data_IF_711250735292
#
_entry.id   IF_711250735292
#
_cell.length_a   1.000
_cell.length_b   1.000
_cell.length_c   1.000
_cell.angle_alpha   90.00
_cell.angle_beta   90.00
_cell.angle_gamma   90.00
#
_symmetry.space_group_name_H-M   'P 1'
#
loop_
_entity.id
_entity.type
_entity.pdbx_description
1 polymer ?
#
# COMPACT_ATOMS: atom_id res chain seq x y z
N UNK A 1 -26.96 -48.37 -80.41
CA UNK A 1 -25.61 -48.19 -79.77
C UNK A 1 -25.52 -47.29 -79.16
N UNK A 2 -25.57 -46.91 -78.29
CA UNK A 2 -24.68 -47.72 -76.70
C UNK A 2 -23.79 -46.64 -77.14
N UNK A 3 -22.75 -45.99 -75.61
CA UNK A 3 -23.26 -45.65 -74.93
C UNK A 3 -22.28 -44.91 -74.04
N UNK A 4 -22.28 -43.49 -73.58
CA UNK A 4 -21.18 -42.73 -73.80
C UNK A 4 -20.57 -43.26 -72.23
N UNK A 5 -19.75 -43.59 -72.38
CA UNK A 5 -18.83 -43.72 -71.22
C UNK A 5 -18.80 -42.49 -70.14
N UNK A 6 -19.06 -43.25 -68.61
CA UNK A 6 -18.98 -42.20 -67.72
C UNK A 6 -17.45 -41.04 -67.66
N UNK A 7 -17.79 -39.91 -67.45
CA UNK A 7 -16.15 -39.34 -67.12
C UNK A 7 -15.84 -40.22 -65.98
N UNK A 8 -14.32 -39.98 -65.85
CA UNK A 8 -13.63 -40.57 -64.66
C UNK A 8 -13.45 -38.92 -63.44
N UNK A 9 -13.94 -39.78 -62.24
CA UNK A 9 -14.22 -38.62 -61.36
C UNK A 9 -12.95 -37.96 -61.10
N UNK A 10 -13.25 -36.72 -61.23
CA UNK A 10 -12.00 -35.27 -61.33
C UNK A 10 -10.95 -35.58 -60.31
N UNK A 11 -10.05 -35.93 -60.21
CA UNK A 11 -8.98 -35.99 -59.41
C UNK A 11 -9.19 -34.81 -58.10
N UNK A 12 -9.43 -35.12 -57.23
CA UNK A 12 -9.26 -34.11 -56.14
C UNK A 12 -7.74 -33.38 -56.50
N UNK A 13 -8.11 -32.22 -57.37
CA UNK A 13 -6.95 -31.35 -56.76
C UNK A 13 -6.26 -31.00 -55.76
N UNK A 14 -5.08 -30.50 -55.33
CA UNK A 14 -4.63 -30.07 -53.72
C UNK A 14 -5.12 -29.15 -53.64
N UNK A 15 -5.64 -27.91 -54.77
CA UNK A 15 -6.58 -27.11 -54.42
C UNK A 15 -7.93 -27.17 -54.02
N UNK A 16 -8.04 -27.95 -53.53
CA UNK A 16 -10.11 -28.04 -53.22
C UNK A 16 -9.85 -28.35 -51.81
N UNK A 17 -8.63 -28.28 -50.78
CA UNK A 17 -8.83 -28.77 -49.63
C UNK A 17 -9.27 -27.80 -48.71
N UNK A 18 -10.89 -27.69 -48.48
CA UNK A 18 -11.61 -26.87 -47.58
C UNK A 18 -11.89 -27.34 -46.22
N UNK A 19 -11.83 -26.44 -44.87
CA UNK A 19 -12.15 -26.62 -43.61
C UNK A 19 -13.79 -27.40 -43.50
N UNK A 20 -14.09 -27.99 -43.23
CA UNK A 20 -15.64 -28.67 -42.57
C UNK A 20 -15.39 -29.14 -41.31
N UNK A 21 -16.02 -27.90 -40.34
CA UNK A 21 -16.11 -28.38 -39.09
C UNK A 21 -16.45 -29.52 -37.92
N UNK A 22 -17.53 -30.02 -38.98
CA UNK A 22 -18.12 -30.82 -38.76
C UNK A 22 -17.77 -32.62 -38.84
N UNK A 23 -16.76 -32.42 -39.88
CA UNK A 23 -15.91 -33.30 -40.19
C UNK A 23 -14.53 -33.95 -39.61
N UNK A 24 -14.30 -35.11 -39.11
CA UNK A 24 -13.14 -35.30 -38.48
C UNK A 24 -11.77 -34.99 -39.44
N UNK A 25 -10.76 -34.06 -38.53
CA UNK A 25 -9.49 -33.47 -38.98
C UNK A 25 -8.71 -34.12 -40.05
N UNK A 26 -8.74 -33.83 -40.73
CA UNK A 26 -7.55 -34.78 -42.32
C UNK A 26 -6.29 -35.37 -41.23
N UNK A 27 -5.73 -36.33 -41.57
CA UNK A 27 -4.94 -36.79 -40.76
C UNK A 27 -3.33 -36.14 -40.96
N UNK A 28 -3.41 -35.61 -42.47
CA UNK A 28 -2.12 -34.93 -42.67
C UNK A 28 -1.84 -33.72 -41.85
N UNK A 29 -2.99 -32.80 -41.08
CA UNK A 29 -3.08 -31.42 -40.48
C UNK A 29 -3.33 -31.81 -38.93
N UNK A 30 -2.81 -32.84 -38.44
CA UNK A 30 -3.06 -33.61 -36.66
C UNK A 30 -1.90 -33.13 -36.25
N UNK A 31 -0.52 -33.57 -36.69
CA UNK A 31 0.66 -33.28 -36.33
C UNK A 31 0.98 -31.77 -36.64
N UNK A 32 0.47 -31.02 -37.17
CA UNK A 32 0.64 -29.56 -37.92
C UNK A 32 -0.28 -28.75 -36.22
N UNK A 33 -1.48 -29.10 -36.11
CA UNK A 33 -2.34 -28.72 -35.48
C UNK A 33 -2.15 -29.13 -33.90
N UNK A 34 -0.95 -30.46 -34.01
CA UNK A 34 -0.82 -30.51 -32.65
C UNK A 34 0.56 -29.98 -32.19
N UNK A 35 1.31 -29.46 -32.48
CA UNK A 35 2.19 -28.61 -32.51
C UNK A 35 1.74 -26.91 -32.19
N UNK A 36 0.88 -26.66 -33.30
CA UNK A 36 0.29 -25.46 -32.97
C UNK A 36 0.00 -25.47 -31.50
N UNK A 37 -0.94 -26.37 -30.80
CA UNK A 37 -1.86 -26.36 -29.47
C UNK A 37 -0.27 -26.22 -29.04
N UNK A 38 0.27 -27.14 -28.47
CA UNK A 38 1.37 -27.51 -27.46
C UNK A 38 2.41 -25.62 -28.09
N UNK A 39 2.36 -25.45 -29.01
CA UNK A 39 3.30 -23.84 -28.78
C UNK A 39 2.50 -22.92 -28.24
N UNK A 40 1.16 -23.32 -28.65
CA UNK A 40 0.48 -21.39 -27.83
C UNK A 40 0.13 -22.16 -26.51
N UNK A 41 0.01 -23.02 -26.07
CA UNK A 41 -0.21 -23.37 -24.31
C UNK A 41 1.34 -23.27 -23.95
N UNK A 42 2.71 -23.53 -24.47
CA UNK A 42 3.88 -22.87 -24.44
C UNK A 42 4.19 -21.96 -24.25
N UNK A 43 3.56 -20.84 -25.08
CA UNK A 43 3.63 -19.48 -25.39
C UNK A 43 3.14 -18.76 -24.41
N UNK A 44 1.70 -19.75 -23.81
CA UNK A 44 0.88 -18.85 -22.71
C UNK A 44 1.15 -18.92 -21.70
N UNK A 45 1.88 -20.14 -21.41
CA UNK A 45 2.54 -20.53 -20.09
C UNK A 45 3.88 -19.78 -19.51
N UNK A 46 4.76 -19.50 -20.43
CA UNK A 46 5.70 -18.30 -20.87
C UNK A 46 5.59 -17.14 -20.35
N UNK A 47 4.03 -16.83 -21.49
CA UNK A 47 4.25 -15.19 -20.99
C UNK A 47 3.30 -15.21 -19.85
N UNK A 48 2.69 -16.01 -19.05
CA UNK A 48 2.05 -16.14 -17.44
C UNK A 48 3.17 -16.04 -16.31
N UNK A 49 4.59 -16.73 -17.07
CA UNK A 49 5.21 -16.90 -16.10
C UNK A 49 6.07 -15.22 -15.78
N UNK A 50 6.21 -15.04 -17.22
CA UNK A 50 7.40 -13.45 -17.21
C UNK A 50 6.57 -12.75 -16.51
N UNK A 51 4.84 -12.73 -16.34
CA UNK A 51 3.77 -11.36 -16.07
C UNK A 51 3.71 -11.98 -14.16
N UNK A 52 3.65 -13.00 -13.86
CA UNK A 52 3.81 -13.49 -12.70
C UNK A 52 5.49 -13.02 -12.00
N UNK A 53 6.46 -13.21 -12.42
CA UNK A 53 7.99 -12.85 -12.13
C UNK A 53 7.63 -11.21 -11.91
N UNK A 54 6.92 -10.24 -13.05
CA UNK A 54 6.63 -8.69 -13.20
C UNK A 54 5.94 -8.25 -12.01
N UNK A 55 4.96 -8.98 -11.05
CA UNK A 55 4.08 -8.83 -10.15
C UNK A 55 5.28 -8.36 -9.00
N UNK A 56 5.09 -7.84 -8.18
CA UNK A 56 6.02 -7.59 -6.81
C UNK A 56 4.90 -8.23 -5.76
N UNK A 57 5.76 -8.09 -4.60
CA UNK A 57 5.53 -9.65 -3.48
C UNK A 57 4.67 -8.06 -2.53
N UNK A 58 2.94 -8.57 -2.66
CA UNK A 58 2.18 -7.45 -2.32
C UNK A 58 2.03 -7.13 -0.39
N UNK A 59 3.02 -7.89 0.28
CA UNK A 59 3.77 -7.48 1.56
C UNK A 59 2.58 -8.17 2.88
N UNK A 60 3.46 -8.11 4.21
CA UNK A 60 2.39 -8.45 5.28
C UNK A 60 1.67 -7.75 5.47
N UNK A 61 0.92 -6.62 5.03
CA UNK A 61 0.33 -5.60 6.00
C UNK A 61 -0.94 -7.04 6.17
N UNK A 62 -1.83 -6.09 7.32
CA UNK A 62 -2.79 -6.95 7.74
C UNK A 62 -3.81 -5.46 8.52
N UNK A 63 -5.40 -5.70 7.63
CA UNK A 63 -6.45 -5.14 8.63
C UNK A 63 -6.72 -6.30 9.36
N UNK A 64 -6.93 -5.85 10.82
CA UNK A 64 -7.77 -6.90 11.87
C UNK A 64 -9.34 -5.99 11.62
N UNK A 65 -9.80 -6.20 10.82
CA UNK A 65 -10.65 -5.90 10.32
C UNK A 65 -12.36 -6.60 11.46
N UNK A 66 -13.08 -5.85 11.99
CA UNK A 66 -14.14 -6.85 12.75
C UNK A 66 -13.74 -7.08 13.97
N UNK A 67 -12.73 -7.03 14.27
CA UNK A 67 -12.05 -7.17 15.50
C UNK A 67 -11.69 -5.87 16.39
N UNK A 68 -12.68 -5.18 17.04
CA UNK A 68 -12.16 -3.85 17.42
C UNK A 68 -11.34 -3.88 18.71
N UNK A 69 -9.93 -3.52 18.51
CA UNK A 69 -8.84 -3.30 19.63
C UNK A 69 -9.08 -1.99 20.70
N UNK A 70 -8.94 -2.04 22.31
CA UNK A 70 -8.56 -0.78 23.12
C UNK A 70 -7.07 -0.69 22.94
N UNK A 71 -7.04 0.77 22.73
CA UNK A 71 -5.48 0.98 23.54
C UNK A 71 -5.57 2.50 24.59
N UNK A 72 -4.90 2.26 25.08
CA UNK A 72 -4.83 3.63 26.08
C UNK A 72 -3.77 4.66 26.08
N UNK A 73 -4.00 5.65 25.84
CA UNK A 73 -2.49 6.73 25.99
C UNK A 73 -3.41 8.16 25.70
N UNK A 74 -2.19 9.08 25.57
CA UNK A 74 -2.51 10.53 25.26
C UNK A 74 -2.69 10.92 23.67
N UNK A 75 -3.94 11.59 23.31
CA UNK A 75 -4.37 11.71 21.76
C UNK A 75 -2.99 13.17 21.50
N UNK A 76 -2.41 12.99 20.20
CA UNK A 76 -1.92 14.20 20.18
C UNK A 76 -2.37 14.59 18.34
N UNK A 77 -1.91 15.56 17.81
CA UNK A 77 -2.61 15.68 16.63
C UNK A 77 -1.61 16.24 15.71
N UNK A 78 -0.90 16.48 16.57
CA UNK A 78 0.65 17.34 15.57
C UNK A 78 1.95 15.95 14.97
N UNK A 79 2.73 15.83 13.65
CA UNK A 79 2.13 16.53 12.66
C UNK A 79 0.24 15.74 12.23
N UNK A 80 0.08 15.04 12.78
CA UNK A 80 -1.02 14.20 12.61
C UNK A 80 -1.70 13.46 13.57
N UNK A 81 -3.20 13.22 13.83
CA UNK A 81 -3.95 12.87 14.76
C UNK A 81 -3.35 11.16 14.77
N UNK A 82 -2.99 11.16 16.27
CA UNK A 82 -2.13 10.13 17.06
C UNK A 82 -2.40 9.25 18.23
N UNK A 83 -2.76 8.52 18.83
CA UNK A 83 -2.54 7.80 20.22
C UNK A 83 -1.15 7.51 20.74
N UNK A 84 -0.59 8.40 21.46
CA UNK A 84 0.62 7.89 22.09
C UNK A 84 0.26 7.23 23.12
N UNK A 85 1.03 5.88 23.28
CA UNK A 85 1.11 4.55 24.05
C UNK A 85 2.33 4.62 24.75
N UNK A 86 1.95 4.32 26.00
CA UNK A 86 3.36 3.34 26.58
C UNK A 86 2.98 1.86 26.55
N UNK A 87 4.27 1.37 25.33
CA UNK A 87 4.28 -0.19 25.22
C UNK A 87 4.53 -1.02 26.75
N UNK A 88 3.81 -2.16 26.78
CA UNK A 88 3.42 -3.33 27.44
C UNK A 88 5.29 -3.70 28.28
N UNK A 89 5.46 -4.06 27.01
CA UNK A 89 6.87 -4.55 26.72
C UNK A 89 8.15 -3.22 27.00
N UNK A 90 9.60 -3.31 27.75
CA UNK A 90 10.30 -2.19 27.54
C UNK A 90 10.66 -1.53 26.31
N UNK A 91 10.31 0.00 25.96
CA UNK A 91 10.67 0.34 24.88
C UNK A 91 10.24 1.86 24.64
N UNK A 92 10.54 2.33 23.54
CA UNK A 92 9.67 3.92 23.70
C UNK A 92 8.50 4.17 23.27
N UNK A 93 7.99 5.20 23.96
CA UNK A 93 6.70 5.74 23.38
C UNK A 93 6.13 5.43 22.54
N UNK A 94 5.38 4.79 21.74
CA UNK A 94 4.57 4.44 20.36
C UNK A 94 3.92 4.97 20.30
N UNK A 95 3.70 5.76 19.20
CA UNK A 95 2.68 6.42 18.16
C UNK A 95 1.77 5.62 17.50
N UNK A 96 0.63 5.64 17.57
CA UNK A 96 -0.74 4.79 16.63
C UNK A 96 -1.26 5.99 15.87
N UNK A 97 -0.70 6.23 14.84
CA UNK A 97 -2.10 7.14 13.93
C UNK A 97 -3.13 6.80 14.00
N UNK A 98 -4.04 8.06 13.78
CA UNK A 98 -5.25 7.89 13.96
C UNK A 98 -6.48 8.02 12.83
N UNK A 99 -6.80 7.07 12.12
CA UNK A 99 -7.69 7.09 10.95
C UNK A 99 -9.25 7.11 11.03
N UNK A 100 -9.88 7.13 9.87
CA UNK A 100 -11.63 7.61 10.17
C UNK A 100 -11.37 6.79 9.05
N UNK A 101 -12.87 5.86 9.30
CA UNK A 101 -13.30 4.55 8.05
C UNK A 101 -13.57 5.13 6.91
N UNK A 102 -13.08 4.73 5.92
CA UNK A 102 -12.95 5.35 4.39
C UNK A 102 -11.70 6.19 4.46
N UNK A 103 -11.36 7.14 3.63
CA UNK A 103 -10.33 7.60 2.98
C UNK A 103 -10.16 8.95 3.41
N UNK A 104 -10.03 9.34 5.09
CA UNK A 104 -10.38 10.02 5.52
C UNK A 104 -9.51 10.17 6.80
N UNK A 105 -8.38 11.45 7.48
CA UNK A 105 -7.69 11.37 8.18
C UNK A 105 -8.65 11.18 9.51
N UNK A 106 -7.23 10.97 10.61
CA UNK A 106 -8.16 11.05 12.24
C UNK A 106 -9.02 12.32 12.62
N UNK A 107 -8.10 13.27 11.53
CA UNK A 107 -8.67 14.57 12.39
C UNK A 107 -10.05 15.34 12.94
N UNK A 108 -10.69 15.10 12.66
CA UNK A 108 -12.17 15.55 12.68
C UNK A 108 -12.34 14.80 14.42
N UNK A 109 -12.66 14.02 14.41
CA UNK A 109 -12.54 13.64 15.44
C UNK A 109 -11.77 14.00 16.68
N UNK A 110 -10.26 13.72 16.57
CA UNK A 110 -9.65 13.49 17.37
C UNK A 110 -9.20 15.11 17.78
N UNK A 111 -8.64 15.96 16.51
CA UNK A 111 -8.50 17.18 17.20
C UNK A 111 -9.48 17.62 18.16
N UNK A 112 -10.61 17.47 18.55
CA UNK A 112 -11.09 18.35 19.91
C UNK A 112 -11.30 17.60 21.00
N UNK A 113 -9.97 16.11 20.83
CA UNK A 113 -9.51 15.80 22.03
C UNK A 113 -8.04 15.63 22.31
N UNK A 114 -6.94 16.79 21.93
CA UNK A 114 -5.89 16.80 21.58
C UNK A 114 -5.35 17.17 22.91
N UNK A 115 -4.40 16.18 23.35
CA UNK A 115 -3.76 16.28 25.10
C UNK A 115 -4.41 15.64 25.82
N UNK A 116 -5.51 15.28 25.48
CA UNK A 116 -6.37 14.53 26.20
C UNK A 116 -5.79 12.95 26.34
N UNK A 117 -6.72 12.35 27.51
CA UNK A 117 -6.01 10.75 28.13
C UNK A 117 -7.09 10.05 27.62
N UNK A 118 -7.33 9.17 26.85
CA UNK A 118 -8.65 8.49 26.16
C UNK A 118 -7.96 7.06 26.02
N UNK A 119 -9.22 5.80 26.26
CA UNK A 119 -9.30 4.48 25.55
C UNK A 119 -10.05 5.28 24.31
N UNK A 120 -9.21 5.03 23.45
CA UNK A 120 -9.31 4.74 21.53
C UNK A 120 -10.25 3.05 21.12
N UNK A 121 -10.93 2.79 20.38
CA UNK A 121 -11.24 1.99 20.15
C UNK A 121 -11.07 1.55 18.66
N UNK A 122 -11.00 0.85 17.89
CA UNK A 122 -10.26 0.75 16.29
C UNK A 122 -10.08 -0.46 16.39
N UNK A 123 -10.22 -0.66 14.87
CA UNK A 123 -9.12 -1.70 14.07
C UNK A 123 -8.02 -1.44 13.68
N UNK A 124 -7.44 -2.49 14.22
CA UNK A 124 -5.66 -2.57 13.47
C UNK A 124 -5.14 -2.87 12.54
N UNK A 125 -4.29 -2.06 11.72
CA UNK A 125 -3.67 -1.91 10.41
C UNK A 125 -2.00 -2.84 10.61
N UNK A 126 -1.39 -3.12 10.78
CA UNK A 126 -0.02 -3.31 10.92
C UNK A 126 0.89 -4.17 9.80
N UNK A 127 1.68 -3.51 9.66
CA UNK A 127 3.14 -4.50 8.48
C UNK A 127 4.27 -3.81 8.83
N UNK A 128 5.31 -5.18 9.09
CA UNK A 128 6.84 -4.86 9.18
C UNK A 128 6.87 -4.25 10.68
N UNK A 129 5.82 -4.19 11.57
CA UNK A 129 6.19 -3.56 13.16
C UNK A 129 5.30 -2.30 12.98
N UNK A 130 5.09 -2.00 12.09
CA UNK A 130 4.64 -0.43 12.21
C UNK A 130 2.67 -0.80 12.26
N UNK A 131 2.49 0.56 13.09
CA UNK A 131 0.65 -0.55 13.69
C UNK A 131 0.03 0.87 13.49
N UNK A 132 -1.31 1.42 12.74
CA UNK A 132 -1.95 2.44 12.98
C UNK A 132 -3.34 2.14 13.30
N UNK A 133 -4.56 2.68 13.80
CA UNK A 133 -5.79 2.38 13.97
C UNK A 133 -6.65 3.56 13.23
N UNK A 134 -7.66 2.38 12.13
CA UNK A 134 -8.87 3.01 11.82
C UNK A 134 -9.72 2.94 13.44
N UNK A 135 -10.38 4.04 13.31
CA UNK A 135 -11.28 4.38 14.70
C UNK A 135 -12.51 3.30 14.02
N UNK A 136 -12.99 3.17 15.27
CA UNK A 136 -14.39 2.46 15.51
C UNK A 136 -15.36 3.39 14.82
N UNK A 137 -16.69 3.43 14.41
CA UNK A 137 -17.56 4.19 13.90
C UNK A 137 -18.33 4.54 14.97
N UNK A 138 -18.89 5.92 15.43
CA UNK A 138 -19.66 6.70 16.18
C UNK A 138 -18.51 7.16 17.53
N UNK A 139 -19.47 7.54 18.41
CA UNK A 139 -18.54 7.90 19.40
C UNK A 139 -18.05 6.85 20.62
N UNK A 140 -18.54 5.74 20.41
CA UNK A 140 -17.83 4.73 21.42
C UNK A 140 -15.92 4.58 20.88
N UNK A 141 -15.60 5.47 19.77
CA UNK A 141 -14.44 4.90 19.86
C UNK A 141 -13.27 5.97 20.76
N UNK A 142 -13.76 6.70 21.03
CA UNK A 142 -13.19 7.24 22.59
C UNK A 142 -14.09 7.48 23.80
N UNK A 143 -13.39 7.19 24.69
CA UNK A 143 -13.78 7.32 26.32
C UNK A 143 -12.34 7.72 27.35
N UNK A 144 -13.01 8.78 27.67
CA UNK A 144 -11.98 9.56 28.74
C UNK A 144 -11.24 8.66 29.48
N UNK A 145 -10.00 8.90 30.16
CA UNK A 145 -9.32 8.02 31.02
C UNK A 145 -8.89 9.04 31.73
N UNK A 146 -9.02 8.72 33.19
CA UNK A 146 -7.77 9.59 33.95
C UNK A 146 -6.32 9.16 33.60
N UNK A 147 -5.70 10.21 33.60
CA UNK A 147 -4.05 9.85 32.99
C UNK A 147 -3.46 8.71 34.36
N UNK A 148 -3.67 9.21 36.03
CA UNK A 148 -3.22 8.28 37.39
C UNK A 148 -3.44 7.12 36.76
N UNK A 149 -4.09 6.23 36.39
CA UNK A 149 -4.88 5.68 35.84
C UNK A 149 -3.81 4.52 35.15
N UNK A 150 -2.68 5.42 34.27
CA UNK A 150 -2.46 4.33 32.78
C UNK A 150 -0.85 4.46 33.63
N UNK A 151 -0.59 3.64 34.26
CA UNK A 151 1.27 3.10 34.39
C UNK A 151 1.87 3.96 33.54
N UNK A 152 2.98 4.62 33.56
CA UNK A 152 4.11 5.23 32.83
C UNK A 152 4.06 6.35 32.26
N UNK A 153 2.31 6.39 32.55
CA UNK A 153 1.85 8.23 31.86
C UNK A 153 2.67 9.23 31.51
N UNK A 154 4.15 9.16 32.23
CA UNK A 154 4.64 10.34 32.69
C UNK A 154 6.15 10.68 31.64
N UNK A 155 6.03 9.16 31.30
CA UNK A 155 7.23 8.86 29.90
C UNK A 155 6.47 9.10 28.69
N UNK A 156 5.66 9.93 28.49
CA UNK A 156 4.53 10.36 27.10
C UNK A 156 4.31 11.76 27.50
N UNK A 157 5.06 12.75 28.91
CA UNK A 157 4.93 13.91 29.03
C UNK A 157 6.43 14.30 28.51
N UNK A 158 7.18 13.49 28.92
CA UNK A 158 8.64 14.15 28.74
C UNK A 158 8.84 14.51 27.42
N UNK A 159 9.64 15.74 27.32
CA UNK A 159 9.66 16.05 25.87
C UNK A 159 10.65 14.55 25.01
N UNK A 160 9.76 15.26 23.63
CA UNK A 160 10.21 13.45 23.23
C UNK A 160 11.94 13.72 22.57
N UNK A 161 12.76 12.83 23.23
CA UNK A 161 13.85 12.85 22.54
C UNK A 161 14.44 13.35 21.02
N UNK A 162 14.57 14.24 20.64
CA UNK A 162 14.53 14.70 19.87
C UNK A 162 16.03 14.59 19.03
N UNK A 163 16.19 13.14 17.98
CA UNK A 163 17.36 13.28 17.20
C UNK A 163 17.47 13.67 15.78
N UNK A 164 18.38 14.82 15.56
CA UNK A 164 18.20 15.39 13.75
C UNK A 164 19.32 14.59 13.03
N UNK A 165 19.25 14.11 12.19
CA UNK A 165 20.38 13.69 11.23
C UNK A 165 20.14 14.58 10.02
N UNK A 166 21.55 14.97 9.43
CA UNK A 166 22.11 16.18 8.96
C UNK A 166 20.85 15.63 7.78
N UNK A 167 20.62 16.88 7.11
CA UNK A 167 19.95 17.33 5.45
C UNK A 167 20.56 15.54 4.58
N UNK A 168 19.50 14.49 3.93
CA UNK A 168 20.20 13.89 3.47
C UNK A 168 19.35 13.24 2.37
N UNK A 169 19.64 13.14 1.25
CA UNK A 169 19.07 12.71 -0.18
C UNK A 169 18.68 11.62 -0.23
N UNK A 170 17.33 11.70 -0.18
CA UNK A 170 16.35 10.09 0.09
C UNK A 170 15.93 9.16 -1.33
N UNK A 171 16.41 8.00 -1.33
CA UNK A 171 15.14 7.62 -2.63
C UNK A 171 14.28 6.88 -2.54
N UNK A 172 13.33 6.80 -2.64
CA UNK A 172 12.10 6.22 -2.34
C UNK A 172 10.31 6.80 -2.63
N UNK A 173 9.13 5.99 -2.15
CA UNK A 173 8.10 6.22 -2.52
C UNK A 173 6.88 6.78 -1.86
N UNK A 174 6.45 7.99 -1.75
CA UNK A 174 5.23 8.37 -1.22
C UNK A 174 3.81 7.63 -1.09
N UNK A 175 3.60 6.95 -0.17
CA UNK A 175 2.55 5.95 0.24
C UNK A 175 1.47 6.97 1.47
N UNK A 176 0.15 6.48 1.08
CA UNK A 176 -1.29 5.92 1.89
C UNK A 176 -0.45 4.99 2.95
N UNK A 177 -0.24 5.81 3.99
CA UNK A 177 -0.16 4.94 5.21
C UNK A 177 -1.13 3.74 5.83
N UNK A 178 -2.81 3.88 5.50
CA UNK A 178 -3.69 3.03 5.58
C UNK A 178 -3.68 2.00 4.49
N UNK A 179 -3.77 2.05 3.20
CA UNK A 179 -3.49 1.22 2.33
C UNK A 179 -2.52 0.35 2.54
N UNK A 180 -1.36 1.05 2.53
CA UNK A 180 -0.18 0.32 2.89
C UNK A 180 0.12 -0.61 3.79
N UNK A 181 -0.25 0.02 5.14
CA UNK A 181 -0.36 -0.68 6.24
C UNK A 181 -1.23 -2.00 5.98
N UNK A 182 -2.51 -2.09 5.56
CA UNK A 182 -3.25 -3.75 5.11
C UNK A 182 -4.72 -3.18 4.67
N UNK A 183 -4.92 -2.42 4.63
CA UNK A 183 -6.17 -1.73 3.83
C UNK A 183 -6.51 -2.27 2.24
N UNK A 184 -5.15 -1.89 1.66
CA UNK A 184 -5.03 -2.65 0.19
C UNK A 184 -3.55 -3.20 0.13
N UNK A 185 -3.69 -4.68 -0.75
CA UNK A 185 -1.94 -5.23 -1.06
C UNK A 185 -2.26 -5.37 -2.95
N UNK A 186 -1.68 -4.94 -3.43
CA UNK A 186 -0.42 -3.82 -2.77
C UNK A 186 -0.76 -2.73 -2.29
N UNK A 187 0.16 -1.61 -1.42
CA UNK A 187 -0.94 -0.81 -1.09
C UNK A 187 0.39 0.49 -1.44
N UNK A 188 0.87 0.03 -2.84
CA UNK A 188 2.21 0.65 -3.35
C UNK A 188 1.92 0.47 -5.22
N UNK A 189 3.09 1.48 -5.51
CA UNK A 189 3.25 1.95 -6.86
C UNK A 189 1.89 2.28 -7.86
N UNK A 190 2.23 2.37 -9.14
CA UNK A 190 0.94 3.46 -10.21
C UNK A 190 -0.35 2.03 -10.01
N UNK A 191 -0.77 1.62 -9.82
CA UNK A 191 -2.08 0.73 -9.34
C UNK A 191 -2.67 1.39 -8.19
N UNK A 192 -2.00 2.18 -7.09
CA UNK A 192 -2.31 2.65 -5.96
C UNK A 192 -2.83 4.26 -6.26
N UNK A 193 -1.80 4.61 -7.12
CA UNK A 193 -1.80 6.33 -7.13
C UNK A 193 -3.13 6.93 -7.27
N UNK A 194 -3.87 6.71 -8.06
CA UNK A 194 -5.54 7.42 -7.70
C UNK A 194 -6.07 7.08 -6.37
N UNK A 195 -5.91 6.32 -5.77
CA UNK A 195 -6.13 5.76 -4.89
C UNK A 195 -6.11 6.30 -3.20
N UNK A 196 -4.43 6.14 -3.21
CA UNK A 196 -3.52 6.62 -2.47
C UNK A 196 -3.57 8.32 -2.68
N UNK A 197 -3.51 9.03 -3.34
CA UNK A 197 -3.86 10.96 -3.63
C UNK A 197 -5.03 11.00 -3.00
N UNK A 198 -5.93 10.49 -3.47
CA UNK A 198 -7.47 10.54 -2.77
C UNK A 198 -7.80 10.45 -0.68
N UNK A 199 -6.52 9.27 -0.22
CA UNK A 199 -6.48 9.35 0.88
C UNK A 199 -5.98 10.25 1.47
N UNK A 200 -4.83 10.68 0.97
CA UNK A 200 -3.74 11.33 1.60
C UNK A 200 -4.44 12.74 1.19
N UNK A 201 -5.09 13.38 0.31
CA UNK A 201 -6.05 14.59 0.86
C UNK A 201 -6.73 14.87 1.32
N UNK A 202 -7.39 13.34 1.73
CA UNK A 202 -8.51 13.25 2.62
C UNK A 202 -7.88 13.27 4.22
N UNK A 203 -6.48 13.82 4.16
CA UNK A 203 -5.76 13.93 5.37
C UNK A 203 -5.14 12.58 6.12
N UNK A 204 -5.07 11.54 5.26
CA UNK A 204 -4.04 10.00 5.49
C UNK A 204 -2.91 10.39 5.91
N UNK A 205 -2.06 10.20 6.58
CA UNK A 205 -0.82 10.75 6.69
C UNK A 205 0.13 10.00 5.76
N UNK A 206 1.04 11.03 4.71
CA UNK A 206 1.71 10.38 4.12
C UNK A 206 3.17 9.93 4.36
N UNK A 207 3.36 8.50 4.10
CA UNK A 207 4.55 8.02 4.40
C UNK A 207 5.74 7.56 3.51
N UNK A 208 6.95 8.42 3.88
CA UNK A 208 7.79 7.76 2.76
C UNK A 208 8.38 6.54 2.89
N UNK A 209 8.52 5.81 1.95
CA UNK A 209 9.23 4.29 1.85
C UNK A 209 10.13 4.51 1.12
N UNK A 210 11.92 4.12 1.74
CA UNK A 210 13.10 3.66 1.09
C UNK A 210 12.88 2.32 1.29
N UNK A 211 14.40 1.83 0.64
CA UNK A 211 14.58 0.50 0.49
C UNK A 211 16.17 0.00 0.48
N UNK A 212 16.64 -0.71 1.45
CA UNK A 212 18.06 -0.83 1.41
C UNK A 212 18.29 -1.58 -0.17
N UNK A 213 19.91 -1.92 0.05
CA UNK A 213 20.31 -2.91 -1.25
C UNK A 213 19.76 -4.48 -0.80
N UNK A 214 19.29 -4.83 0.51
CA UNK A 214 18.61 -6.24 0.71
C UNK A 214 16.86 -5.83 0.63
N UNK A 215 16.85 -5.10 0.01
CA UNK A 215 14.98 -4.77 -0.04
C UNK A 215 14.69 -4.41 1.60
N UNK A 216 15.22 -4.19 2.83
CA UNK A 216 14.76 -3.58 3.71
C UNK A 216 13.94 -2.87 3.61
N UNK A 217 12.92 -2.76 4.30
CA UNK A 217 12.02 -1.30 4.20
C UNK A 217 12.30 -0.35 5.27
N UNK A 218 12.47 1.13 5.50
CA UNK A 218 12.27 1.90 6.19
C UNK A 218 11.61 3.06 6.07
N UNK A 219 10.56 3.66 7.17
CA UNK A 219 9.39 4.26 7.00
C UNK A 219 9.39 5.56 7.67
N UNK A 220 8.99 6.43 7.03
CA UNK A 220 9.05 7.72 7.71
C UNK A 220 8.02 8.71 7.24
N UNK A 221 7.26 8.98 8.46
CA UNK A 221 5.89 10.01 8.12
C UNK A 221 6.76 11.16 7.41
N UNK A 222 5.64 11.75 6.56
CA UNK A 222 6.20 13.16 6.25
C UNK A 222 5.42 14.05 6.36
N UNK A 223 6.63 15.58 6.90
CA UNK A 223 5.84 16.45 7.40
C UNK A 223 6.69 17.85 6.44
N UNK A 224 5.94 18.91 6.48
CA UNK A 224 6.60 20.11 6.14
C UNK A 224 7.94 20.29 7.29
N UNK A 225 9.09 21.51 6.59
CA UNK A 225 9.76 22.18 7.41
C UNK A 225 9.63 22.76 9.23
N UNK A 226 8.19 22.62 9.13
CA UNK A 226 8.32 23.48 10.18
C UNK A 226 7.58 21.86 11.68
N UNK A 227 7.55 20.85 11.00
CA UNK A 227 7.46 19.43 11.49
C UNK A 227 5.90 19.61 11.04
N UNK A 228 5.32 20.56 10.44
CA UNK A 228 3.66 20.31 10.20
C UNK A 228 2.67 18.91 9.53
N UNK A 229 1.71 18.76 9.39
CA UNK A 229 0.93 18.44 7.99
C UNK A 229 1.98 18.79 6.64
N UNK A 230 2.15 17.99 5.86
CA UNK A 230 2.60 18.47 4.72
C UNK A 230 1.43 18.67 3.87
N UNK A 231 0.99 19.76 2.98
CA UNK A 231 0.54 20.52 2.17
C UNK A 231 0.17 19.17 0.56
N UNK A 232 -1.07 19.83 -0.28
CA UNK A 232 -1.41 18.91 -1.48
C UNK A 232 -0.38 19.28 -2.16
N UNK A 233 0.91 19.59 -2.51
CA UNK A 233 1.72 19.69 -3.39
C UNK A 233 2.27 18.25 -3.91
N UNK A 234 2.59 17.34 -2.44
CA UNK A 234 2.75 16.54 -2.71
C UNK A 234 2.42 15.34 -3.54
N UNK A 235 0.72 15.58 -3.56
CA UNK A 235 -0.42 14.41 -4.46
C UNK A 235 0.49 14.16 -5.61
N UNK A 236 0.67 15.23 -6.47
CA UNK A 236 1.65 14.91 -7.68
C UNK A 236 2.75 13.86 -8.10
N UNK A 237 3.05 13.62 -6.63
CA UNK A 237 4.30 12.47 -6.69
C UNK A 237 4.02 10.92 -5.89
N UNK A 238 2.45 11.27 -5.19
CA UNK A 238 2.29 9.62 -4.71
C UNK A 238 2.36 8.76 -5.87
N UNK A 239 3.33 7.80 -4.83
CA UNK A 239 2.96 6.02 -6.04
C UNK A 239 3.47 6.45 -7.22
N UNK A 240 4.75 7.37 -7.19
CA UNK A 240 5.80 7.73 -8.06
C UNK A 240 7.17 7.26 -7.30
N UNK A 241 8.25 6.52 -7.84
CA UNK A 241 9.52 6.61 -7.69
C UNK A 241 9.92 7.87 -7.26
N UNK A 242 10.52 8.53 -6.37
CA UNK A 242 10.98 9.45 -6.10
C UNK A 242 12.04 9.73 -5.44
N UNK A 243 12.66 11.00 -5.61
CA UNK A 243 13.88 11.23 -4.73
C UNK A 243 13.64 12.99 -4.08
N UNK A 244 14.04 13.03 -2.64
CA UNK A 244 13.77 13.60 -1.68
C UNK A 244 14.62 14.21 -1.17
N UNK A 245 14.90 15.76 -0.95
CA UNK A 245 15.85 15.55 0.25
C UNK A 245 15.44 16.83 1.19
N UNK A 246 16.07 16.47 2.51
CA UNK A 246 14.80 16.67 4.23
C UNK A 246 15.75 16.36 4.96
N UNK A 247 15.18 16.58 6.19
CA UNK A 247 16.23 16.18 7.58
C UNK A 247 15.31 15.00 8.16
N UNK A 248 15.79 14.07 8.37
CA UNK A 248 15.56 13.04 9.55
C UNK A 248 15.32 13.06 10.85
N UNK A 249 14.13 13.17 11.51
CA UNK A 249 13.96 13.24 13.05
C UNK A 249 13.49 12.51 13.90
N UNK A 250 13.72 11.74 14.25
CA UNK A 250 13.37 11.07 15.59
C UNK A 250 12.65 11.03 16.51
N UNK A 251 11.52 10.77 16.99
CA UNK A 251 10.58 11.61 18.16
C UNK A 251 9.55 9.81 18.62
N UNK A 252 10.59 9.65 19.74
CA UNK A 252 10.31 8.38 20.41
C UNK A 252 10.11 7.00 18.85
N UNK A 253 8.66 6.39 18.79
CA UNK A 253 8.96 5.54 17.82
C UNK A 253 8.98 5.86 16.19
N UNK A 254 8.52 7.12 16.27
CA UNK A 254 8.39 7.84 14.63
C UNK A 254 9.54 8.27 14.36
N UNK A 255 9.89 8.04 12.89
CA UNK A 255 11.12 8.37 12.03
C UNK A 255 9.82 9.80 11.30
N UNK A 256 10.40 10.85 11.38
CA UNK A 256 9.57 12.27 10.31
C UNK A 256 11.09 12.35 9.52
N UNK A 257 10.31 12.41 8.19
CA UNK A 257 10.94 13.04 6.94
C UNK A 257 10.65 14.71 7.22
N UNK A 258 10.97 15.50 7.18
CA UNK A 258 10.98 16.80 7.44
C UNK A 258 11.68 17.24 5.88
N UNK A 259 10.80 17.52 5.14
CA UNK A 259 10.84 17.66 3.43
C UNK A 259 10.33 19.11 3.00
N UNK A 260 11.25 19.71 2.08
CA UNK A 260 10.81 20.87 1.31
C UNK A 260 10.05 20.31 -0.08
N UNK A 261 8.96 20.37 -0.27
CA UNK A 261 7.81 19.94 -1.12
C UNK A 261 8.64 20.07 -2.67
N UNK A 262 9.50 21.52 -2.79
CA UNK A 262 10.15 21.39 -4.09
C UNK A 262 11.29 20.76 -4.37
N UNK A 263 11.66 20.12 -3.41
CA UNK A 263 12.88 19.55 -3.52
C UNK A 263 12.47 17.81 -4.36
N UNK A 264 11.19 17.69 -4.23
CA UNK A 264 10.56 16.54 -4.27
C UNK A 264 10.72 16.28 -6.61
N UNK A 265 11.60 15.41 -6.85
CA UNK A 265 12.25 14.68 -8.18
C UNK A 265 11.68 13.07 -8.66
N UNK A 266 10.95 13.07 -9.32
CA UNK A 266 10.56 11.90 -10.07
C UNK A 266 11.67 11.48 -10.57
N UNK A 267 12.10 10.14 -10.85
CA UNK A 267 13.06 9.32 -11.18
C UNK A 267 12.47 8.25 -12.63
#
# INVERSE_FOLDING_TARGET
MDSTAPMPPAADSASDQFYCGYRPVAPSLRMTLAVIVIVLIAAFVATAAVMSRQHGDPGTGVWHFGTPREFVGRIVCEPYPMLLIVPKERGDVEALLLVEMGKFGGGQRALPRDGQWARVTGYLLERDGRRMIELLDGDAAFAAVDRSAVAGADRIEAPPEVHEVADQEMFGEIVDTKCYLGAMKPGDGKAHKECATLCIRGGIPPTFITRDNFGKRTYYLITDPAGRAVDERILPFVADPVKILGTVERRGSLLLFRIHVTTIQRM
#
